data_IF_672856068661
#
_entry.id   IF_672856068661
#
_cell.length_a   1.000
_cell.length_b   1.000
_cell.length_c   1.000
_cell.angle_alpha   90.00
_cell.angle_beta   90.00
_cell.angle_gamma   90.00
#
_symmetry.space_group_name_H-M   'P 1'
#
loop_
_entity.id
_entity.type
_entity.pdbx_description
1 polymer ?
#
# COMPACT_ATOMS: atom_id res chain seq x y z
N UNK A 1 -26.23 6.09 2.19
CA UNK A 1 -25.05 6.23 1.21
C UNK A 1 -23.84 5.02 0.87
N UNK A 2 -23.83 4.74 -0.45
CA UNK A 2 -22.56 3.65 -0.62
C UNK A 2 -21.94 4.59 -0.67
N UNK A 3 -20.57 3.92 0.40
CA UNK A 3 -18.84 4.42 0.47
C UNK A 3 -18.25 4.23 -0.75
N UNK A 4 -17.49 5.12 -0.95
CA UNK A 4 -16.08 4.35 -2.03
C UNK A 4 -15.59 3.03 -1.66
N UNK A 5 -15.75 2.74 -2.86
CA UNK A 5 -15.36 1.01 -2.80
C UNK A 5 -13.48 1.00 -2.28
N UNK A 6 -12.80 1.75 -1.99
CA UNK A 6 -11.65 1.86 -1.47
C UNK A 6 -11.90 2.02 -0.03
N UNK A 7 -12.78 2.93 0.55
CA UNK A 7 -12.95 3.34 2.07
C UNK A 7 -14.01 1.78 2.61
N UNK A 8 -14.76 0.82 1.50
CA UNK A 8 -15.06 0.06 2.40
C UNK A 8 -14.52 -1.04 2.61
N UNK A 9 -12.97 -0.88 1.55
CA UNK A 9 -12.56 -2.49 1.53
C UNK A 9 -11.62 -2.05 2.67
N UNK A 10 -11.19 -0.88 3.17
CA UNK A 10 -10.51 -0.52 4.25
C UNK A 10 -11.94 -1.18 5.47
N UNK A 11 -12.75 -0.23 5.93
CA UNK A 11 -13.20 -1.01 6.81
C UNK A 11 -13.46 -2.61 6.92
N UNK A 12 -14.00 -3.56 6.05
CA UNK A 12 -13.73 -4.69 5.90
C UNK A 12 -12.54 -5.22 6.42
N UNK A 13 -11.20 -4.70 6.11
CA UNK A 13 -10.37 -4.93 7.12
C UNK A 13 -9.82 -4.73 8.04
N UNK A 14 -11.25 -4.24 8.76
CA UNK A 14 -11.31 -3.26 10.41
C UNK A 14 -9.91 -2.47 10.47
N UNK A 15 -9.87 -1.40 9.38
CA UNK A 15 -9.34 -0.95 9.45
C UNK A 15 -9.70 0.67 9.37
N UNK A 16 -9.73 1.54 10.42
CA UNK A 16 -11.11 2.66 10.08
C UNK A 16 -10.18 4.02 9.58
N UNK A 17 -10.75 4.08 8.70
CA UNK A 17 -10.26 5.63 7.66
C UNK A 17 -9.99 7.18 8.63
N UNK A 18 -10.82 6.79 9.47
CA UNK A 18 -10.74 8.37 10.27
C UNK A 18 -9.44 8.39 11.23
N UNK A 19 -9.00 7.39 11.58
CA UNK A 19 -7.94 7.17 13.05
C UNK A 19 -6.61 6.68 11.93
N UNK A 20 -6.91 6.31 11.12
CA UNK A 20 -5.58 6.19 10.23
C UNK A 20 -5.65 6.49 8.95
N UNK A 21 -5.65 7.84 8.41
CA UNK A 21 -4.93 8.47 7.52
C UNK A 21 -3.45 7.87 6.72
N UNK A 22 -3.22 7.24 7.18
CA UNK A 22 -1.94 6.56 6.14
C UNK A 22 -2.19 5.45 5.48
N UNK A 23 -2.91 4.77 6.26
CA UNK A 23 -3.58 3.50 5.25
C UNK A 23 -4.75 4.23 4.38
N UNK A 24 -5.50 4.85 4.83
CA UNK A 24 -6.59 6.21 3.69
C UNK A 24 -6.05 6.63 2.68
N UNK A 25 -4.31 7.53 2.70
CA UNK A 25 -4.13 7.72 1.50
C UNK A 25 -3.41 6.68 1.14
N UNK A 26 -2.89 5.45 1.21
CA UNK A 26 -2.42 4.57 0.75
C UNK A 26 -2.71 3.31 0.09
N UNK A 27 -4.17 3.47 0.63
CA UNK A 27 -5.31 3.03 -0.17
C UNK A 27 -5.45 3.33 -1.40
N UNK A 28 -5.87 5.04 -1.38
CA UNK A 28 -5.97 6.05 -2.24
C UNK A 28 -5.22 5.85 -3.32
N UNK A 29 -3.76 6.22 -3.10
CA UNK A 29 -2.60 5.86 -4.03
C UNK A 29 -2.76 4.69 -4.54
N UNK A 30 -2.68 3.88 -4.20
CA UNK A 30 -2.69 2.61 -4.67
C UNK A 30 -3.57 2.22 -6.08
N UNK A 31 -5.23 2.41 -5.56
CA UNK A 31 -6.20 2.33 -6.47
C UNK A 31 -6.07 3.79 -7.77
N UNK A 32 -5.31 4.61 -7.78
CA UNK A 32 -5.30 5.51 -8.78
C UNK A 32 -3.61 4.27 -9.09
N UNK A 33 -2.75 4.06 -9.07
CA UNK A 33 -1.91 3.67 -9.90
C UNK A 33 -2.17 2.53 -10.46
N UNK A 34 -2.46 1.38 -9.55
CA UNK A 34 -2.13 -0.30 -10.33
C UNK A 34 -4.33 -0.29 -10.70
N UNK A 35 -4.64 -1.42 -11.32
CA UNK A 35 -5.35 -1.97 -11.34
C UNK A 35 -6.31 -2.78 -10.77
N UNK A 36 -7.77 -2.05 -10.01
CA UNK A 36 -8.45 -2.78 -8.92
C UNK A 36 -8.06 -4.06 -8.45
N UNK A 37 -7.89 -4.70 -9.03
CA UNK A 37 -7.28 -6.28 -8.50
C UNK A 37 -6.42 -6.34 -7.66
N UNK A 38 -5.31 -5.49 -7.51
CA UNK A 38 -4.27 -5.30 -6.80
C UNK A 38 -4.58 -4.47 -5.69
N UNK A 39 -5.35 -3.03 -6.26
CA UNK A 39 -5.36 -2.84 -4.96
C UNK A 39 -6.56 -2.51 -4.42
N UNK A 40 -7.47 -3.41 -4.33
CA UNK A 40 -8.57 -3.70 -3.19
C UNK A 40 -7.77 -4.62 -2.19
N UNK A 41 -6.57 -5.28 -2.83
CA UNK A 41 -5.76 -6.49 -1.80
C UNK A 41 -5.20 -5.69 -0.92
N UNK A 42 -4.87 -4.28 -0.91
CA UNK A 42 -4.02 -3.88 -0.01
C UNK A 42 -4.81 -3.31 1.63
N UNK A 43 -5.82 -3.28 1.71
CA UNK A 43 -6.60 -3.27 3.25
C UNK A 43 -6.35 -4.49 3.84
N UNK A 44 -6.75 -6.07 2.71
CA UNK A 44 -6.31 -7.04 3.40
C UNK A 44 -5.06 -7.56 3.74
N UNK A 45 -4.22 -7.23 2.66
CA UNK A 45 -2.42 -6.70 2.78
C UNK A 45 -2.33 -6.75 4.16
N UNK A 46 -2.23 -5.33 4.54
CA UNK A 46 -2.44 -4.80 5.37
C UNK A 46 -2.35 -4.97 7.18
N UNK A 47 -4.06 -5.45 6.52
CA UNK A 47 -3.88 -6.47 8.27
C UNK A 47 -3.61 -7.43 8.40
N UNK A 48 -3.25 -8.50 7.40
CA UNK A 48 -2.19 -9.37 7.74
C UNK A 48 -0.98 -8.91 8.12
N UNK A 49 -0.26 -7.49 7.63
CA UNK A 49 0.94 -7.12 7.54
C UNK A 49 0.89 -6.53 9.22
N UNK A 50 0.08 -6.26 9.68
CA UNK A 50 0.06 -5.10 11.44
C UNK A 50 -0.03 -6.67 12.22
N UNK A 51 -1.20 -7.56 11.90
CA UNK A 51 -1.48 -8.72 12.66
C UNK A 51 0.16 -9.76 12.82
N UNK A 52 0.78 -9.44 11.89
CA UNK A 52 2.28 -9.86 11.60
C UNK A 52 3.19 -9.38 12.51
N UNK A 53 2.88 -8.25 13.30
CA UNK A 53 3.94 -7.69 14.13
C UNK A 53 4.53 -6.15 13.34
N UNK A 54 4.16 -6.23 11.73
CA UNK A 54 5.00 -5.19 11.28
C UNK A 54 4.26 -3.86 11.56
N UNK A 55 5.00 -2.66 11.38
CA UNK A 55 4.35 -1.39 11.92
C UNK A 55 4.77 -0.45 11.35
N UNK A 56 3.75 0.70 10.61
CA UNK A 56 4.84 2.06 10.56
C UNK A 56 4.56 1.77 8.64
N UNK A 57 6.04 2.66 8.25
CA UNK A 57 6.18 2.26 7.08
C UNK A 57 6.59 1.05 6.20
N UNK A 58 7.00 0.50 7.07
CA UNK A 58 7.38 -1.37 6.50
C UNK A 58 5.79 -1.85 6.71
N UNK A 59 5.34 -1.58 7.53
CA UNK A 59 3.63 -2.61 7.45
C UNK A 59 2.63 -1.96 6.04
N UNK A 60 3.07 -0.72 5.72
CA UNK A 60 2.82 -0.42 4.81
C UNK A 60 3.29 -0.68 3.33
N UNK A 61 4.06 -0.39 3.08
CA UNK A 61 5.35 -0.88 2.44
C UNK A 61 5.09 -2.50 1.93
N UNK A 62 4.97 -3.04 2.54
CA UNK A 62 5.17 -4.64 2.65
C UNK A 62 3.57 -4.77 2.06
N UNK A 63 2.54 -4.68 2.48
CA UNK A 63 1.12 -4.67 1.94
C UNK A 63 0.98 -3.98 0.53
N UNK A 64 1.65 -2.85 -0.22
CA UNK A 64 1.60 -2.57 -0.82
C UNK A 64 2.31 -3.59 -2.05
N UNK A 65 3.11 -4.30 -1.66
CA UNK A 65 4.12 -5.18 -2.21
C UNK A 65 3.16 -6.47 -2.38
N UNK A 66 3.09 -7.18 -1.32
CA UNK A 66 1.79 -8.11 -1.18
C UNK A 66 0.57 -8.22 -2.11
N UNK A 67 -0.33 -7.29 -2.12
CA UNK A 67 -0.82 -6.95 -3.25
C UNK A 67 -1.02 -7.35 -4.51
N UNK A 68 0.41 -7.31 -5.08
CA UNK A 68 0.67 -7.93 -6.17
C UNK A 68 0.81 -9.09 -6.16
N UNK A 69 1.08 -10.39 -5.40
CA UNK A 69 0.89 -11.69 -5.27
C UNK A 69 -0.40 -12.33 -5.03
N UNK A 70 -1.16 -12.59 -5.90
CA UNK A 70 -2.58 -13.03 -6.19
C UNK A 70 -2.23 -14.46 -6.84
N UNK A 71 -3.58 -15.58 -6.78
CA UNK A 71 -3.35 -16.60 -6.64
C UNK A 71 -4.26 -16.79 -8.18
N UNK A 72 -4.86 -17.89 -8.68
CA UNK A 72 -5.76 -18.32 -9.80
C UNK A 72 -7.19 -17.71 -9.52
N UNK A 73 -7.13 -17.28 -8.62
CA UNK A 73 -8.87 -16.82 -8.31
C UNK A 73 -8.77 -15.08 -8.07
N UNK A 74 -7.66 -14.63 -7.70
CA UNK A 74 -7.30 -13.42 -7.59
C UNK A 74 -7.34 -13.41 -5.94
N UNK A 75 -7.42 -14.09 -5.19
CA UNK A 75 -6.59 -13.84 -3.72
C UNK A 75 -5.04 -13.58 -3.38
N UNK A 76 -5.45 -12.59 -2.74
CA UNK A 76 -4.06 -12.70 -1.86
C UNK A 76 -3.30 -13.99 -1.62
N UNK A 77 -2.23 -14.36 -2.02
CA UNK A 77 -1.52 -15.23 -1.84
C UNK A 77 0.39 -15.25 -1.66
N UNK A 78 1.01 -14.83 -1.11
CA UNK A 78 2.08 -15.11 -1.22
C UNK A 78 3.46 -16.14 -0.93
N UNK A 79 2.49 -17.43 -0.91
CA UNK A 79 3.26 -18.75 -0.82
C UNK A 79 3.40 -19.46 -2.16
N UNK A 80 2.38 -19.53 -2.94
CA UNK A 80 2.02 -20.03 -3.87
C UNK A 80 0.82 -19.14 -5.26
N UNK A 81 0.91 -17.64 -5.00
CA UNK A 81 0.46 -16.42 -6.07
C UNK A 81 1.70 -15.95 -6.79
N UNK A 82 1.23 -15.62 -7.74
CA UNK A 82 2.21 -14.94 -8.80
C UNK A 82 2.52 -13.43 -8.84
N UNK A 83 3.60 -12.40 -8.82
CA UNK A 83 3.57 -11.20 -8.87
C UNK A 83 3.19 -10.57 -10.37
N UNK A 84 1.52 -9.85 -9.97
CA UNK A 84 1.42 -9.66 -11.23
C UNK A 84 1.65 -7.64 -11.82
N UNK A 85 2.64 -7.08 -10.78
CA UNK A 85 3.29 -6.11 -10.92
C UNK A 85 4.38 -5.59 -12.35
N UNK A 86 3.91 -6.21 -13.49
CA UNK A 86 4.52 -6.50 -14.61
C UNK A 86 5.17 -5.22 -15.11
N UNK A 87 4.40 -4.30 -15.44
CA UNK A 87 4.92 -2.61 -15.32
C UNK A 87 6.39 -2.01 -14.77
N UNK A 88 6.02 -2.91 -13.38
CA UNK A 88 7.22 -2.31 -12.31
C UNK A 88 8.27 -3.42 -12.21
N UNK A 89 8.21 -4.74 -12.35
CA UNK A 89 8.96 -5.76 -12.96
C UNK A 89 9.97 -5.20 -14.70
N UNK A 90 9.15 -4.41 -15.45
CA UNK A 90 9.91 -4.70 -16.84
C UNK A 90 10.47 -2.99 -16.21
N UNK A 91 10.70 -1.83 -15.05
CA UNK A 91 11.11 -0.96 -14.43
C UNK A 91 12.80 -1.55 -14.50
N UNK A 92 12.60 -2.60 -13.28
CA UNK A 92 13.89 -3.41 -12.76
C UNK A 92 14.72 -4.07 -13.54
N UNK A 93 14.19 -4.51 -14.98
CA UNK A 93 14.74 -5.23 -15.81
C UNK A 93 15.19 -4.69 -16.95
N UNK A 94 14.32 -3.32 -17.16
CA UNK A 94 15.13 -2.43 -18.57
C UNK A 94 16.75 -1.82 -17.55
N UNK A 95 16.61 -1.01 -16.10
CA UNK A 95 17.77 -1.03 -15.28
C UNK A 95 18.91 -2.59 -14.72
N UNK A 96 18.25 -3.21 -15.02
CA UNK A 96 19.21 -4.11 -14.91
C UNK A 96 19.83 -4.17 -13.32
N UNK A 97 18.76 -4.50 -12.68
CA UNK A 97 19.32 -4.48 -11.09
C UNK A 97 19.07 -6.14 -10.42
N UNK A 98 20.01 -6.15 -9.80
CA UNK A 98 20.17 -7.51 -9.26
C UNK A 98 19.65 -7.75 -8.16
N UNK A 99 18.43 -7.60 -8.83
CA UNK A 99 16.76 -7.78 -7.35
C UNK A 99 15.93 -8.32 -7.53
N UNK A 100 15.32 -9.26 -6.93
CA UNK A 100 13.99 -10.15 -6.76
C UNK A 100 12.95 -9.32 -7.66
N UNK A 101 11.90 -10.42 -7.87
CA UNK A 101 10.54 -9.46 -8.01
C UNK A 101 10.31 -8.86 -7.23
N UNK A 102 10.08 -9.14 -5.85
CA UNK A 102 9.62 -8.63 -4.53
C UNK A 102 10.70 -7.50 -4.24
N UNK A 103 12.15 -7.28 -4.21
CA UNK A 103 12.61 -6.34 -3.69
C UNK A 103 12.64 -5.09 -4.64
N UNK A 104 12.38 -5.81 -6.38
CA UNK A 104 11.92 -4.48 -7.10
C UNK A 104 10.83 -4.00 -6.66
N UNK A 105 9.75 -4.71 -6.40
CA UNK A 105 8.42 -3.99 -6.28
C UNK A 105 8.21 -3.34 -5.04
N UNK A 106 9.19 -4.06 -3.54
CA UNK A 106 9.11 -3.45 -2.62
C UNK A 106 10.02 -1.93 -2.31
N UNK A 107 10.90 -1.59 -3.31
CA UNK A 107 11.74 -0.72 -2.87
C UNK A 107 11.12 0.69 -3.90
N UNK A 108 9.79 0.36 -4.88
CA UNK A 108 9.15 1.39 -5.40
C UNK A 108 8.18 1.46 -4.59
N UNK A 109 7.57 0.69 -3.99
CA UNK A 109 6.70 0.94 -2.75
C UNK A 109 6.65 1.78 -1.72
N UNK A 110 7.65 1.09 -1.24
CA UNK A 110 8.55 1.80 0.14
C UNK A 110 8.78 3.60 -0.65
N UNK A 111 9.51 3.70 -1.34
CA UNK A 111 9.70 5.18 -1.80
C UNK A 111 8.39 5.91 -1.81
N UNK A 112 7.05 5.07 -2.34
CA UNK A 112 5.57 5.58 -2.31
C UNK A 112 5.22 6.41 -0.84
N UNK A 113 5.73 5.47 -0.22
CA UNK A 113 5.16 4.92 1.03
C UNK A 113 5.94 6.21 2.04
N UNK A 114 7.41 6.64 1.77
CA UNK A 114 7.67 7.46 2.59
C UNK A 114 7.28 8.48 2.00
N UNK A 115 7.48 9.27 0.73
CA UNK A 115 6.15 10.35 0.31
C UNK A 115 5.08 10.64 0.59
N UNK A 116 4.06 9.87 1.08
CA UNK A 116 3.19 10.16 1.47
C UNK A 116 3.08 10.18 3.06
N UNK A 117 3.91 9.74 3.86
CA UNK A 117 4.33 9.93 4.88
C UNK A 117 4.89 11.12 4.85
N UNK A 118 5.98 11.70 3.96
CA UNK A 118 6.40 12.99 4.19
C UNK A 118 5.39 14.30 4.35
N UNK A 119 4.70 13.65 3.36
CA UNK A 119 3.33 14.69 2.53
C UNK A 119 2.31 14.86 4.47
N UNK A 120 2.33 13.88 4.96
CA UNK A 120 1.60 13.54 5.87
C UNK A 120 2.19 14.52 7.68
N UNK A 121 3.66 14.22 7.65
CA UNK A 121 4.22 15.21 8.24
C UNK A 121 4.17 16.93 8.52
N UNK A 122 4.35 17.01 6.96
CA UNK A 122 4.14 18.64 6.63
C UNK A 122 3.14 19.28 6.73
N UNK A 123 1.74 18.23 6.57
CA UNK A 123 0.51 18.60 7.11
C UNK A 123 -0.02 18.93 8.36
N UNK A 124 0.94 18.46 9.22
CA UNK A 124 0.62 17.91 10.72
C UNK A 124 1.44 19.06 11.14
N UNK A 125 2.89 19.83 10.49
CA UNK A 125 3.58 21.09 11.74
C UNK A 125 2.87 22.28 11.04
N UNK A 126 1.92 22.06 9.58
CA UNK A 126 1.30 23.48 9.41
C UNK A 126 0.39 23.31 10.55
N UNK A 127 -0.53 22.19 10.36
CA UNK A 127 -1.69 22.67 11.53
C UNK A 127 -1.03 22.93 12.93
N UNK A 128 -0.27 22.59 13.22
CA UNK A 128 0.30 22.65 14.78
C UNK A 128 0.20 24.45 15.11
N UNK A 129 1.56 24.95 13.69
CA UNK A 129 2.08 26.04 13.78
C UNK A 129 0.10 27.06 13.70
N UNK A 130 -0.48 26.90 13.02
CA UNK A 130 -1.55 27.53 12.67
C UNK A 130 -2.40 27.32 13.99
N UNK A 131 -2.29 26.64 15.23
CA UNK A 131 -2.90 26.65 16.62
C UNK A 131 -2.21 27.48 17.25
N UNK A 132 -1.06 27.88 16.82
CA UNK A 132 -0.19 28.99 17.85
C UNK A 132 -0.38 30.18 17.65
N UNK A 133 -0.76 30.66 16.65
CA UNK A 133 -1.00 31.90 16.45
C UNK A 133 -2.32 32.36 16.80
#
# INVERSE_FOLDING_TARGET
>A
ERLPTNIADLYEAGIHPDYDLEALLNTTDLYNQASPIHSRRFPEALAIARRGGLQGLEAIAWARTASFYLNSRNELDLHTGRNHASGLLGICARERRPVTEWECVYGDQMRRTQEIAHVLDLYAQVYQTMQQE
#
